data_IF_804170688795
#
_entry.id   IF_804170688795
#
_cell.length_a   1.000
_cell.length_b   1.000
_cell.length_c   1.000
_cell.angle_alpha   90.00
_cell.angle_beta   90.00
_cell.angle_gamma   90.00
#
_symmetry.space_group_name_H-M   'P 1'
#
loop_
_entity.id
_entity.type
_entity.pdbx_description
1 polymer ?
#
# COMPACT_ATOMS: atom_id res chain seq x y z
N UNK A 1 25.01 9.25 19.83
CA UNK A 1 23.53 8.22 20.17
C UNK A 1 23.23 8.31 18.50
N UNK A 2 22.88 6.75 18.36
CA UNK A 2 22.14 6.42 16.99
C UNK A 2 21.06 7.34 16.75
N UNK A 3 20.69 7.79 15.20
CA UNK A 3 20.00 8.97 14.80
C UNK A 3 18.57 7.63 15.01
N UNK A 4 17.35 7.52 14.97
CA UNK A 4 16.33 6.75 14.59
C UNK A 4 15.84 7.99 13.17
N UNK A 5 15.36 7.12 12.21
CA UNK A 5 14.73 7.43 10.98
C UNK A 5 13.65 6.96 10.90
N UNK A 6 12.69 7.43 10.12
CA UNK A 6 11.02 7.58 9.54
C UNK A 6 11.29 6.54 7.69
N UNK A 7 10.69 4.92 8.21
CA UNK A 7 10.95 4.20 7.42
C UNK A 7 9.64 4.33 6.52
N UNK A 8 8.45 5.17 6.72
CA UNK A 8 7.32 5.61 5.95
C UNK A 8 6.74 6.64 6.64
N UNK A 9 6.09 7.91 5.73
CA UNK A 9 5.66 8.75 6.35
C UNK A 9 4.11 8.65 6.08
N UNK A 10 3.04 9.50 6.87
CA UNK A 10 1.46 9.73 6.86
C UNK A 10 1.15 11.26 6.38
N UNK A 11 0.05 11.21 5.74
CA UNK A 11 0.10 12.53 5.85
C UNK A 11 -0.39 13.21 7.32
N UNK A 12 -0.31 15.12 7.36
CA UNK A 12 -0.66 15.44 8.68
C UNK A 12 -1.88 15.09 9.58
N UNK A 13 -3.21 14.96 8.43
CA UNK A 13 -4.39 14.71 8.32
C UNK A 13 -5.07 12.93 8.39
N UNK A 14 -3.72 12.03 8.38
CA UNK A 14 -4.10 10.24 8.79
C UNK A 14 -3.58 10.05 9.87
N UNK A 15 -4.33 10.13 10.74
CA UNK A 15 -3.40 8.93 11.71
C UNK A 15 -3.06 7.38 11.38
N UNK A 16 -2.64 6.80 12.15
CA UNK A 16 -1.79 5.23 12.17
C UNK A 16 -0.30 4.74 12.23
N UNK A 17 -0.17 3.79 11.96
CA UNK A 17 1.23 3.43 11.81
C UNK A 17 2.13 4.13 11.32
N UNK A 18 3.20 4.48 11.96
CA UNK A 18 4.64 4.71 11.32
C UNK A 18 5.75 3.79 11.97
N UNK A 19 6.80 3.58 11.18
CA UNK A 19 7.69 2.80 10.90
C UNK A 19 8.83 3.14 11.33
N UNK A 20 9.36 3.28 12.76
CA UNK A 20 10.56 3.83 13.50
C UNK A 20 11.60 3.00 13.34
N UNK A 21 12.76 3.19 12.47
CA UNK A 21 14.06 2.15 12.54
C UNK A 21 15.13 2.62 13.12
N UNK A 22 15.67 2.19 14.34
CA UNK A 22 16.71 2.64 15.84
C UNK A 22 17.95 2.32 15.13
N UNK A 23 18.29 2.08 14.02
CA UNK A 23 19.51 1.94 13.50
C UNK A 23 20.01 1.90 12.29
N UNK A 24 20.94 1.58 11.36
CA UNK A 24 21.74 1.71 10.28
C UNK A 24 21.51 0.82 9.30
N UNK A 25 20.92 -0.74 10.11
CA UNK A 25 21.16 -1.94 9.27
C UNK A 25 19.52 -2.07 8.69
N UNK A 26 18.67 -1.81 10.20
CA UNK A 26 17.47 -1.96 10.72
C UNK A 26 16.74 -0.85 9.27
N UNK A 27 17.10 0.62 9.26
CA UNK A 27 16.83 1.38 8.13
C UNK A 27 16.79 0.86 6.21
N UNK A 28 18.17 0.04 6.43
CA UNK A 28 18.59 -0.16 4.99
C UNK A 28 17.77 -1.39 4.59
N UNK A 29 17.22 -2.18 5.75
CA UNK A 29 16.69 -3.38 5.19
C UNK A 29 15.03 -3.17 5.20
N UNK A 30 14.84 -2.45 6.09
CA UNK A 30 13.19 -1.80 5.69
C UNK A 30 12.84 -0.85 4.85
N UNK A 31 13.71 -0.19 4.02
CA UNK A 31 13.69 0.87 3.14
C UNK A 31 13.93 -0.37 1.44
N UNK A 32 14.68 -1.32 2.25
CA UNK A 32 14.95 -2.16 0.93
C UNK A 32 13.27 -2.84 0.48
N UNK A 33 12.67 -3.77 2.07
CA UNK A 33 10.72 -3.54 1.75
C UNK A 33 10.02 -2.80 1.12
N UNK A 34 10.12 -1.40 1.70
CA UNK A 34 9.64 -0.44 1.37
C UNK A 34 9.71 -0.23 -0.77
N UNK A 35 10.46 -0.15 -0.96
CA UNK A 35 10.95 -0.04 -2.24
C UNK A 35 10.66 -1.46 -3.37
N UNK A 36 11.07 -2.30 -3.07
CA UNK A 36 10.06 -3.85 -3.24
C UNK A 36 9.20 -4.20 -2.90
N UNK A 37 8.29 -3.11 -2.23
CA UNK A 37 6.60 -2.92 -1.89
C UNK A 37 6.17 -4.82 -1.20
N UNK A 38 7.12 -5.07 -0.40
CA UNK A 38 6.88 -6.63 0.36
C UNK A 38 6.52 -6.19 1.45
N UNK A 39 6.26 -5.06 1.69
CA UNK A 39 4.88 -4.67 2.66
C UNK A 39 3.74 -4.39 2.53
N UNK A 40 2.40 -4.91 3.16
CA UNK A 40 1.28 -4.88 2.99
C UNK A 40 0.77 -3.89 4.10
N UNK A 41 0.21 -2.60 3.08
CA UNK A 41 -0.33 -0.95 3.99
C UNK A 41 -2.17 -1.44 3.87
N UNK A 42 -2.36 -1.12 4.75
CA UNK A 42 -4.19 -1.19 4.81
C UNK A 42 -4.36 0.01 5.95
N UNK A 43 -5.60 0.29 5.04
CA UNK A 43 -6.18 1.55 5.74
C UNK A 43 -7.63 1.54 6.38
N UNK A 44 -8.03 2.38 7.24
CA UNK A 44 -9.52 2.13 7.01
C UNK A 44 -9.62 3.41 7.01
N UNK A 45 -11.12 3.71 6.13
CA UNK A 45 -11.35 5.37 5.48
C UNK A 45 -12.75 5.34 5.71
N UNK A 46 -13.27 6.62 5.64
CA UNK A 46 -14.75 6.57 5.74
C UNK A 46 -15.03 7.32 4.49
N UNK A 47 -15.51 7.05 3.58
CA UNK A 47 -15.88 7.93 2.43
C UNK A 47 -17.62 8.46 2.64
N UNK A 48 -17.92 9.62 1.80
CA UNK A 48 -19.20 9.95 1.47
C UNK A 48 -20.16 9.37 0.87
N UNK A 49 -21.20 9.18 1.09
CA UNK A 49 -22.44 8.72 0.74
C UNK A 49 -22.63 6.95 0.90
N UNK A 50 -24.05 6.46 0.70
CA UNK A 50 -23.64 5.16 0.65
C UNK A 50 -23.46 4.10 -0.64
N UNK A 51 -22.94 3.13 -0.16
CA UNK A 51 -22.39 2.47 -1.64
C UNK A 51 -23.88 1.79 -1.58
N UNK A 52 -23.70 1.26 -2.97
CA UNK A 52 -25.26 0.22 -3.05
C UNK A 52 -25.25 -0.98 -2.50
N UNK A 53 -26.29 -1.91 -1.49
CA UNK A 53 -25.66 -2.76 -0.31
C UNK A 53 -25.36 -4.10 -1.68
N UNK A 54 -25.57 -4.96 -2.46
CA UNK A 54 -25.09 -5.65 -3.28
C UNK A 54 -23.28 -5.57 -3.36
N UNK A 55 -22.88 -3.86 -3.83
CA UNK A 55 -21.53 -3.57 -4.15
C UNK A 55 -20.81 -3.74 -2.27
N UNK A 56 -21.60 -3.94 -1.21
CA UNK A 56 -21.62 -3.64 0.09
C UNK A 56 -20.16 -4.87 -0.06
N UNK A 57 -18.96 -5.42 0.99
CA UNK A 57 -18.27 -6.39 0.75
C UNK A 57 -16.93 -6.53 -0.69
N UNK A 58 -17.51 -6.07 -1.80
CA UNK A 58 -16.67 -6.11 -3.33
C UNK A 58 -15.94 -5.63 -3.06
N UNK A 59 -15.12 -6.51 -3.41
CA UNK A 59 -13.25 -5.83 -3.71
C UNK A 59 -13.24 -4.43 -5.02
N UNK A 60 -13.00 -3.41 -4.71
CA UNK A 60 -12.61 -2.49 -6.22
C UNK A 60 -11.34 -2.31 -6.36
N UNK A 61 -10.90 -2.26 -7.64
CA UNK A 61 -9.23 -1.96 -7.82
C UNK A 61 -9.54 -0.19 -8.59
N UNK A 62 -8.84 1.04 -7.56
CA UNK A 62 -8.78 1.88 -8.33
C UNK A 62 -7.52 2.11 -8.74
N UNK A 63 -7.20 2.64 -10.40
CA UNK A 63 -6.15 2.79 -11.03
C UNK A 63 -5.59 4.05 -11.29
N UNK A 64 -6.62 5.15 -11.33
CA UNK A 64 -6.31 6.61 -11.81
C UNK A 64 -5.20 6.82 -11.78
N UNK A 65 -3.96 7.58 -12.54
CA UNK A 65 -2.71 7.57 -12.07
C UNK A 65 -2.59 9.30 -11.36
N UNK A 66 -1.87 9.92 -10.68
CA UNK A 66 -1.96 11.30 -9.70
C UNK A 66 -0.61 11.84 -10.09
N UNK A 67 -1.09 12.94 -10.34
CA UNK A 67 0.15 14.07 -10.16
C UNK A 67 0.36 15.20 -9.40
N UNK A 68 1.55 15.71 -8.88
CA UNK A 68 1.50 16.90 -8.12
C UNK A 68 0.99 17.93 -9.30
N UNK A 69 0.44 18.72 -8.93
CA UNK A 69 0.16 20.32 -9.13
C UNK A 69 0.86 21.24 -9.16
N UNK A 70 1.35 22.11 -10.34
CA UNK A 70 2.34 22.50 -10.39
C UNK A 70 2.90 23.84 -9.79
N UNK A 71 3.60 24.20 -8.90
CA UNK A 71 3.51 25.32 -7.88
C UNK A 71 2.69 24.87 -6.75
N UNK A 72 2.35 23.47 -6.59
CA UNK A 72 1.46 23.40 -4.93
C UNK A 72 1.71 22.45 -4.24
N UNK A 73 1.34 22.19 -3.10
CA UNK A 73 1.73 20.83 -2.44
C UNK A 73 0.40 20.00 -2.56
N UNK A 74 -0.84 20.24 -3.03
CA UNK A 74 -1.55 19.54 -3.75
C UNK A 74 -0.89 18.44 -4.93
N UNK A 75 -2.47 17.33 -4.94
CA UNK A 75 -2.17 16.67 -6.08
C UNK A 75 -3.43 16.58 -6.90
N UNK A 76 -3.38 15.16 -7.74
CA UNK A 76 -4.27 15.50 -8.95
C UNK A 76 -4.36 14.39 -9.45
N UNK A 77 -5.88 13.80 -9.88
CA UNK A 77 -5.96 12.66 -10.65
C UNK A 77 -5.78 13.47 -12.41
N UNK A 78 -4.57 12.54 -12.77
CA UNK A 78 -4.29 13.22 -14.35
C UNK A 78 -3.92 12.03 -14.93
N UNK A 79 -3.90 11.86 -16.44
CA UNK A 79 -3.07 10.88 -17.18
C UNK A 79 -1.88 10.96 -17.38
N UNK A 80 -1.26 11.78 -17.43
CA UNK A 80 -0.06 12.35 -17.32
C UNK A 80 1.13 11.95 -15.87
N UNK A 81 -0.21 11.40 -15.12
CA UNK A 81 0.31 11.10 -13.47
C UNK A 81 1.19 10.26 -13.39
N UNK A 82 1.62 9.31 -11.76
CA UNK A 82 2.33 8.53 -12.06
C UNK A 82 1.45 7.46 -11.69
N UNK A 83 1.49 6.13 -12.25
CA UNK A 83 0.51 4.81 -11.80
C UNK A 83 0.27 5.13 -10.56
N UNK A 84 -0.76 5.10 -10.49
CA UNK A 84 -1.24 4.32 -8.60
C UNK A 84 -2.23 3.12 -8.83
N UNK A 85 -2.05 2.33 -7.94
CA UNK A 85 -3.39 1.48 -7.63
C UNK A 85 -3.70 1.28 -6.17
N UNK A 86 -4.65 1.15 -5.54
CA UNK A 86 -5.16 0.75 -4.72
C UNK A 86 -6.58 -0.34 -4.26
N UNK A 87 -6.83 -0.93 -3.96
CA UNK A 87 -7.73 -2.36 -3.45
C UNK A 87 -9.08 -1.29 -2.48
N UNK A 88 -10.07 -1.44 -2.81
CA UNK A 88 -11.31 -0.65 -2.07
C UNK A 88 -12.10 -1.73 -1.81
N UNK A 89 -12.51 -2.46 -0.70
CA UNK A 89 -13.47 -2.67 -0.05
C UNK A 89 -14.58 -1.95 0.39
N UNK A 90 -15.95 -1.65 0.01
CA UNK A 90 -16.66 -0.71 0.69
C UNK A 90 -17.37 -1.90 1.84
N UNK A 91 -17.30 -1.81 3.46
CA UNK A 91 -17.74 -2.76 4.84
C UNK A 91 -18.82 -2.48 5.30
N UNK A 92 -19.41 -1.19 5.40
CA UNK A 92 -20.65 -0.70 6.03
C UNK A 92 -20.99 0.21 5.58
N UNK A 93 -22.03 0.64 5.62
CA UNK A 93 -22.65 2.14 5.14
C UNK A 93 -23.38 2.96 6.82
N UNK A 94 -23.00 3.85 6.91
CA UNK A 94 -23.41 3.99 8.34
C UNK A 94 -23.75 5.89 8.15
N UNK A 95 -23.86 6.78 9.45
CA UNK A 95 -23.90 7.90 9.59
C UNK A 95 -22.88 8.42 10.68
N UNK A 96 -21.54 9.66 9.42
CA UNK A 96 -20.56 10.12 10.07
C UNK A 96 -21.48 11.50 11.21
N UNK A 97 -22.34 11.19 12.18
CA UNK A 97 -22.77 12.17 12.92
C UNK A 97 -23.97 12.90 12.09
N UNK A 98 -25.65 13.28 12.42
CA UNK A 98 -26.85 13.55 12.13
C UNK A 98 -27.19 12.88 11.30
N UNK A 99 -27.07 13.65 9.63
CA UNK A 99 -27.70 12.46 8.64
C UNK A 99 -26.92 12.45 7.37
N UNK A 100 -26.11 12.68 7.82
CA UNK A 100 -24.83 12.56 6.95
C UNK A 100 -24.56 10.81 6.66
N UNK A 101 -24.55 10.38 5.60
CA UNK A 101 -24.22 9.12 4.73
C UNK A 101 -22.95 9.03 4.60
N UNK A 102 -22.27 7.96 5.08
CA UNK A 102 -21.37 7.19 5.09
C UNK A 102 -20.94 6.02 4.66
N UNK A 103 -19.74 5.69 4.05
CA UNK A 103 -19.75 3.91 3.34
C UNK A 103 -17.37 4.42 4.62
N UNK A 104 -17.88 3.26 5.09
CA UNK A 104 -16.87 2.68 5.48
C UNK A 104 -15.99 1.78 4.89
N UNK A 105 -14.41 2.40 4.48
CA UNK A 105 -13.91 1.09 3.20
C UNK A 105 -12.73 0.53 3.90
N UNK A 106 -12.57 -0.85 4.11
CA UNK A 106 -10.97 -1.17 3.93
C UNK A 106 -10.20 -0.97 3.02
N UNK A 107 -8.55 -0.19 3.19
CA UNK A 107 -8.26 0.07 1.89
C UNK A 107 -6.58 -0.52 1.70
N UNK A 108 -6.40 -1.42 0.75
CA UNK A 108 -5.09 -2.01 0.67
C UNK A 108 -4.42 -0.82 -0.80
N UNK A 109 -3.03 0.01 -0.24
CA UNK A 109 -2.30 0.09 -1.38
C UNK A 109 -1.60 -0.72 -1.57
N UNK A 110 -1.03 -0.81 -3.06
CA UNK A 110 -0.37 -1.76 -3.64
C UNK A 110 1.01 -0.85 -4.32
N UNK A 111 0.69 0.55 -4.72
CA UNK A 111 1.66 1.97 -4.82
C UNK A 111 1.83 2.96 -3.08
N UNK A 112 2.59 4.02 -3.50
CA UNK A 112 2.36 4.62 -2.59
C UNK A 112 2.64 6.18 -3.17
N UNK A 113 1.72 7.09 -3.38
CA UNK A 113 1.64 8.03 -4.36
C UNK A 113 1.25 9.34 -3.41
N UNK A 114 1.97 10.20 -3.02
CA UNK A 114 1.54 11.16 -2.25
C UNK A 114 -0.07 11.18 -2.05
N UNK A 115 -0.61 11.73 -1.31
CA UNK A 115 -1.62 11.90 -0.92
C UNK A 115 -2.84 10.97 -1.26
N UNK A 116 -2.53 9.67 -1.91
CA UNK A 116 -2.97 8.65 -2.61
C UNK A 116 -4.70 8.88 -2.21
N UNK A 117 -4.37 7.84 -0.75
CA UNK A 117 -5.63 7.55 -0.37
C UNK A 117 -6.67 8.52 -0.21
N UNK A 118 -6.32 9.77 -0.91
CA UNK A 118 -7.69 11.18 -0.78
C UNK A 118 -8.14 10.75 -1.91
N UNK A 119 -7.60 10.28 -3.06
CA UNK A 119 -8.88 10.33 -4.15
C UNK A 119 -8.95 8.36 -4.54
N UNK A 120 -8.96 8.59 -3.29
CA UNK A 120 -9.60 6.84 -3.91
C UNK A 120 -10.70 6.60 -2.66
N UNK A 121 -11.51 7.43 -2.32
CA UNK A 121 -12.82 8.18 -1.46
C UNK A 121 -13.85 8.15 -2.09
N UNK A 122 -14.08 8.55 -3.22
CA UNK A 122 -15.12 9.17 -3.91
C UNK A 122 -15.54 8.49 -5.38
N UNK A 123 -16.65 7.69 -5.50
CA UNK A 123 -17.27 6.91 -6.24
C UNK A 123 -18.20 8.14 -7.46
N UNK A 124 -17.99 9.01 -6.91
CA UNK A 124 -18.84 9.85 -8.00
C UNK A 124 -18.34 11.24 -8.26
N UNK A 125 -18.23 11.79 -9.16
CA UNK A 125 -17.87 12.92 -9.80
C UNK A 125 -17.85 14.53 -9.88
N UNK A 126 -18.94 14.32 -8.27
CA UNK A 126 -19.33 15.90 -8.43
C UNK A 126 -18.17 15.91 -7.00
N UNK A 127 -17.89 17.44 -7.39
CA UNK A 127 -16.36 18.43 -6.93
C UNK A 127 -17.14 18.55 -5.32
N UNK A 128 -15.79 18.97 -4.41
CA UNK A 128 -15.56 19.72 -3.11
C UNK A 128 -16.16 19.26 -2.09
N UNK A 129 -15.37 19.29 -0.96
CA UNK A 129 -15.69 19.02 0.39
C UNK A 129 -14.53 17.32 0.29
N UNK A 130 -14.34 16.95 1.12
CA UNK A 130 -13.83 16.31 2.10
C UNK A 130 -12.27 16.34 1.91
N UNK A 131 -11.54 17.47 2.23
CA UNK A 131 -10.23 17.59 2.99
C UNK A 131 -10.09 16.67 4.01
N UNK A 132 -11.07 16.48 4.75
CA UNK A 132 -11.03 15.77 6.25
C UNK A 132 -11.04 14.19 6.11
N UNK A 133 -11.71 13.38 5.26
CA UNK A 133 -12.13 12.03 5.49
C UNK A 133 -11.64 11.15 5.34
N UNK A 134 -10.24 11.26 6.08
CA UNK A 134 -9.46 9.90 5.97
C UNK A 134 -8.93 9.53 7.76
N UNK A 135 -9.63 9.77 8.39
CA UNK A 135 -9.69 10.04 10.00
C UNK A 135 -9.29 8.69 10.77
N UNK A 136 -9.24 7.63 10.38
CA UNK A 136 -8.89 6.31 11.24
C UNK A 136 -8.50 5.68 10.12
N UNK A 137 -6.73 5.60 10.27
CA UNK A 137 -5.84 4.33 9.17
C UNK A 137 -5.52 3.26 10.47
N UNK A 138 -5.45 2.16 10.54
CA UNK A 138 -5.08 1.11 11.49
C UNK A 138 -4.08 0.80 10.22
N UNK A 139 -2.74 1.14 10.25
CA UNK A 139 -2.27 0.75 9.07
C UNK A 139 -1.39 -0.34 9.83
N UNK A 140 -1.57 -1.33 9.13
CA UNK A 140 -0.65 -3.22 9.55
C UNK A 140 0.41 -2.88 8.34
N UNK A 141 1.55 -2.88 8.61
CA UNK A 141 2.92 -2.92 7.74
C UNK A 141 2.72 -4.66 8.21
N UNK A 142 2.55 -5.98 7.57
CA UNK A 142 3.33 -7.02 7.51
C UNK A 142 4.61 -6.88 6.79
N UNK A 143 5.53 -7.35 6.59
CA UNK A 143 6.55 -7.69 6.32
C UNK A 143 6.36 -9.43 5.41
N UNK A 144 6.46 -9.56 4.73
CA UNK A 144 6.51 -10.99 4.13
C UNK A 144 8.00 -11.19 3.99
N UNK A 145 8.26 -11.47 5.26
CA UNK A 145 9.96 -12.78 5.54
C UNK A 145 9.58 -13.99 5.28
N UNK A 146 9.71 -13.97 3.46
CA UNK A 146 9.65 -15.47 3.00
C UNK A 146 11.21 -16.12 3.77
N UNK A 147 11.14 -16.23 5.17
CA UNK A 147 11.46 -17.68 5.84
C UNK A 147 11.25 -18.63 5.37
N UNK A 148 11.25 -19.02 3.72
CA UNK A 148 11.17 -20.75 2.89
C UNK A 148 12.85 -20.96 4.08
N UNK A 149 12.42 -22.08 4.42
CA UNK A 149 13.92 -22.69 4.65
C UNK A 149 14.00 -23.22 3.57
N UNK A 150 15.24 -23.57 3.46
CA UNK A 150 15.84 -23.99 2.28
C UNK A 150 15.27 -25.37 2.18
N UNK A 151 14.35 -26.29 1.02
CA UNK A 151 14.11 -27.36 0.85
C UNK A 151 15.12 -27.73 0.29
N UNK A 152 15.76 -28.95 1.07
CA UNK A 152 16.70 -29.87 0.75
C UNK A 152 16.50 -30.62 -0.26
N UNK A 153 16.37 -30.12 -1.30
CA UNK A 153 16.01 -31.09 -2.86
C UNK A 153 17.41 -31.05 -3.45
N UNK A 154 18.86 -31.60 -3.11
CA UNK A 154 19.77 -31.70 -3.76
C UNK A 154 19.73 -32.80 -5.37
N UNK A 155 20.43 -32.21 -6.44
CA UNK A 155 20.17 -32.27 -7.90
C UNK A 155 21.06 -33.93 -7.87
N UNK A 156 20.35 -35.24 -8.55
CA UNK A 156 20.65 -35.98 -9.11
C UNK A 156 22.08 -36.35 -9.41
N UNK A 157 22.90 -37.03 -8.28
CA UNK A 157 24.48 -37.39 -9.39
C UNK A 157 24.62 -38.31 -10.37
N UNK A 158 24.70 -37.92 -11.50
CA UNK A 158 24.70 -38.77 -12.55
C UNK A 158 26.21 -39.22 -12.12
N UNK A 159 26.14 -40.51 -11.83
CA UNK A 159 27.54 -41.44 -11.79
C UNK A 159 27.90 -42.48 -13.20
N UNK A 160 28.55 -42.21 -14.00
CA UNK A 160 29.15 -43.46 -14.64
C UNK A 160 30.50 -42.71 -15.67
N UNK A 161 31.96 -42.69 -14.95
CA UNK A 161 32.51 -44.03 -15.47
C UNK A 161 33.25 -43.72 -16.73
N UNK A 162 34.42 -43.29 -17.02
CA UNK A 162 35.47 -43.90 -16.86
C UNK A 162 35.75 -43.77 -19.05
N UNK A 163 36.55 -43.50 -19.46
CA UNK A 163 37.87 -43.59 -20.04
C UNK A 163 39.03 -43.22 -20.18
N UNK A 164 40.53 -43.57 -20.46
CA UNK A 164 42.15 -43.17 -20.68
C UNK A 164 41.83 -42.86 -22.16
N UNK A 165 42.93 -42.11 -22.43
CA UNK A 165 44.21 -41.88 -22.94
C UNK A 165 44.09 -40.42 -23.91
N UNK A 166 45.35 -39.68 -23.56
CA UNK A 166 46.79 -39.54 -23.43
C UNK A 166 47.18 -39.49 -24.87
N UNK A 167 48.23 -38.15 -24.95
CA UNK A 167 49.37 -37.83 -25.91
C UNK A 167 49.36 -37.77 -27.06
N UNK A 168 49.75 -37.34 -27.98
CA UNK A 168 51.10 -36.03 -27.99
C UNK A 168 50.59 -34.66 -28.32
#
# INVERSE_FOLDING_TARGET
MDKFRLANQLDFATSGAVVVTLNKTADRETSALFQFRLTKKLYIAVGDGWVDEDELMKARLITEPIAAVEGEFRMEISDKGQPSSTIAVPVINTYCGGDVKCTVFVLRLLTGRRHQLRYVNHPTPEKELLEEAAHIALNYTRVQTDTGTPSSSAPPQSSEHVNKKAKH
#
